data_IF_886192162295
#
_entry.id   IF_886192162295
#
_cell.length_a   1.000
_cell.length_b   1.000
_cell.length_c   1.000
_cell.angle_alpha   90.00
_cell.angle_beta   90.00
_cell.angle_gamma   90.00
#
_symmetry.space_group_name_H-M   'P 1'
#
loop_
_entity.id
_entity.type
_entity.pdbx_description
1 polymer ?
#
# COMPACT_ATOMS: atom_id res chain seq x y z
N UNK A 1 14.39 1.06 -0.20
CA UNK A 1 14.53 0.49 1.08
C UNK A 1 15.13 1.51 2.03
N UNK A 2 14.46 0.60 3.38
CA UNK A 2 14.52 1.45 4.41
C UNK A 2 16.48 1.02 5.28
N UNK A 3 16.99 2.03 5.61
CA UNK A 3 18.24 1.61 6.73
C UNK A 3 18.27 0.67 7.43
N UNK A 4 19.09 0.24 7.07
CA UNK A 4 19.22 -1.49 8.43
C UNK A 4 19.37 -0.62 9.66
N UNK A 5 20.17 0.55 9.87
CA UNK A 5 20.29 0.98 11.15
C UNK A 5 19.15 1.79 11.52
N UNK A 6 18.26 2.12 10.76
CA UNK A 6 16.98 2.34 11.36
C UNK A 6 16.08 1.12 12.00
N UNK A 7 16.15 0.28 11.07
CA UNK A 7 14.94 -0.83 11.14
C UNK A 7 15.71 -1.37 12.83
N UNK A 8 16.94 -1.23 13.09
CA UNK A 8 17.73 -1.98 14.62
C UNK A 8 17.56 -0.96 15.52
N UNK A 9 17.17 0.37 15.25
CA UNK A 9 16.92 1.41 16.16
C UNK A 9 15.93 0.95 16.69
N UNK A 10 14.56 1.01 16.06
CA UNK A 10 13.15 0.86 16.27
C UNK A 10 13.12 -0.95 16.79
N UNK A 11 13.68 -1.61 16.63
CA UNK A 11 13.54 -2.82 17.30
C UNK A 11 14.60 -2.70 18.87
N UNK A 12 15.60 -2.09 18.98
CA UNK A 12 16.27 -2.18 20.05
C UNK A 12 14.85 -0.89 21.26
N UNK A 13 14.38 -0.02 20.63
CA UNK A 13 13.30 0.94 21.32
C UNK A 13 12.86 0.04 21.69
N UNK A 14 11.58 -0.79 21.36
CA UNK A 14 10.26 -1.54 21.49
C UNK A 14 10.76 -2.73 22.56
N UNK A 15 12.04 -3.10 22.42
CA UNK A 15 12.76 -3.55 23.68
C UNK A 15 12.86 -3.40 24.88
N UNK A 16 13.53 -1.65 25.09
CA UNK A 16 13.93 -1.38 26.00
C UNK A 16 12.23 -0.49 26.80
N UNK A 17 11.19 -0.21 25.50
CA UNK A 17 10.24 0.02 26.24
C UNK A 17 9.10 -1.09 26.76
N UNK A 18 9.64 -2.20 26.59
CA UNK A 18 8.61 -3.29 26.98
C UNK A 18 8.27 -3.49 28.59
N UNK A 19 6.84 -3.05 28.43
CA UNK A 19 6.59 -2.96 30.45
C UNK A 19 6.37 -4.91 30.84
N UNK A 20 6.59 -5.75 30.17
CA UNK A 20 6.71 -7.09 30.31
C UNK A 20 7.96 -7.67 30.90
N UNK A 21 9.46 -7.07 30.07
CA UNK A 21 10.84 -7.41 30.51
C UNK A 21 11.38 -6.70 30.94
N UNK A 22 11.13 -5.40 30.83
CA UNK A 22 11.73 -3.93 31.54
C UNK A 22 13.38 -4.28 30.45
N UNK A 23 13.13 -3.99 29.59
CA UNK A 23 14.18 -4.08 28.63
C UNK A 23 14.93 -5.34 28.84
N UNK A 24 15.02 -6.78 28.93
CA UNK A 24 15.93 -7.47 29.08
C UNK A 24 15.49 -8.79 27.68
N UNK A 25 14.19 -8.44 26.83
CA UNK A 25 13.68 -9.29 26.02
C UNK A 25 12.41 -10.16 26.55
N UNK A 26 11.81 -10.64 25.56
CA UNK A 26 10.70 -11.88 26.20
C UNK A 26 10.00 -11.88 24.61
N UNK A 27 9.36 -13.18 24.81
CA UNK A 27 9.03 -13.71 23.66
C UNK A 27 7.68 -12.38 22.61
N UNK A 28 7.29 -11.33 23.07
CA UNK A 28 6.12 -10.49 22.86
C UNK A 28 7.45 -9.76 22.00
N UNK A 29 8.12 -9.29 22.92
CA UNK A 29 9.41 -8.19 22.03
C UNK A 29 9.82 -9.23 20.57
N UNK A 30 10.62 -10.22 20.88
CA UNK A 30 11.11 -11.10 19.29
C UNK A 30 9.86 -11.24 18.52
N UNK A 31 8.80 -11.67 18.91
CA UNK A 31 7.14 -11.82 18.11
C UNK A 31 7.18 -10.25 17.40
N UNK A 32 7.39 -8.96 18.15
CA UNK A 32 7.71 -7.68 17.38
C UNK A 32 8.24 -7.21 16.98
N UNK A 33 9.77 -7.88 16.89
CA UNK A 33 11.03 -7.45 16.34
C UNK A 33 11.04 -8.41 15.06
N UNK A 34 10.69 -9.78 14.70
CA UNK A 34 9.89 -10.09 13.48
C UNK A 34 9.13 -9.28 12.98
N UNK A 35 7.93 -8.90 13.28
CA UNK A 35 6.98 -8.23 12.80
C UNK A 35 7.74 -6.82 12.24
N UNK A 36 8.45 -5.84 13.06
CA UNK A 36 9.12 -5.05 12.53
C UNK A 36 9.91 -5.63 10.82
N UNK A 37 10.35 -6.43 11.17
CA UNK A 37 11.86 -7.12 10.05
C UNK A 37 10.66 -7.02 8.94
N UNK A 38 9.23 -7.89 9.00
CA UNK A 38 8.52 -8.41 7.79
C UNK A 38 8.05 -6.34 7.44
N UNK A 39 7.85 -5.92 8.33
CA UNK A 39 7.03 -4.47 7.83
C UNK A 39 7.98 -3.75 6.83
N UNK A 40 9.32 -3.65 7.03
CA UNK A 40 10.72 -2.94 6.33
C UNK A 40 10.99 -3.72 5.35
N UNK A 41 11.28 -5.01 5.23
CA UNK A 41 11.25 -5.83 3.79
C UNK A 41 9.47 -5.80 2.63
N UNK A 42 8.54 -5.69 3.47
CA UNK A 42 7.51 -5.24 2.73
C UNK A 42 7.87 -3.70 2.05
N UNK A 43 8.46 -3.25 2.87
CA UNK A 43 9.06 -1.29 2.55
C UNK A 43 8.00 -0.75 2.63
N UNK A 44 7.06 -1.14 4.18
CA UNK A 44 5.95 -0.01 4.32
C UNK A 44 6.81 1.13 5.23
N UNK A 45 6.78 2.41 4.90
CA UNK A 45 7.19 3.72 5.42
C UNK A 45 7.13 3.53 7.34
N UNK A 46 8.65 4.12 7.80
CA UNK A 46 8.70 3.94 9.37
C UNK A 46 7.67 4.38 9.76
N UNK A 47 7.11 5.56 9.31
CA UNK A 47 5.88 6.66 10.12
C UNK A 47 4.29 5.65 10.40
N UNK A 48 4.42 4.58 9.40
CA UNK A 48 3.09 3.33 9.83
C UNK A 48 3.17 2.34 10.61
N UNK A 49 4.36 2.05 10.97
CA UNK A 49 4.91 0.84 11.71
C UNK A 49 4.05 0.99 13.04
N UNK A 50 4.08 1.82 14.00
CA UNK A 50 3.40 2.14 15.33
C UNK A 50 1.73 2.33 15.13
N UNK A 51 1.32 2.55 14.22
CA UNK A 51 0.05 3.19 13.80
C UNK A 51 -1.08 2.49 13.69
N UNK A 52 -2.08 1.80 14.19
CA UNK A 52 -3.60 1.16 13.94
C UNK A 52 -4.10 1.68 13.08
N UNK A 53 -5.49 1.14 12.77
CA UNK A 53 -6.92 1.77 12.08
C UNK A 53 -7.61 2.24 12.76
N UNK A 54 -7.32 2.37 14.03
CA UNK A 54 -8.16 3.13 15.32
C UNK A 54 -7.56 4.34 15.75
N UNK A 55 -6.43 4.50 14.77
CA UNK A 55 -5.52 5.66 15.33
C UNK A 55 -6.00 6.48 13.67
N UNK A 56 -6.75 6.16 12.91
CA UNK A 56 -7.51 7.12 11.75
C UNK A 56 -8.37 8.14 12.26
N UNK A 57 -7.89 9.35 11.98
CA UNK A 57 -8.84 10.58 12.29
C UNK A 57 -9.49 11.51 10.75
N UNK A 58 -9.35 10.89 10.05
CA UNK A 58 -10.58 10.73 9.13
C UNK A 58 -11.54 10.87 9.23
N UNK A 59 -12.57 10.82 7.65
CA UNK A 59 -13.52 10.21 7.53
C UNK A 59 -14.01 8.90 7.74
N UNK A 60 -15.70 8.79 8.79
CA UNK A 60 -15.59 7.94 8.98
C UNK A 60 -16.00 6.35 8.14
N UNK A 61 -16.69 6.93 7.11
CA UNK A 61 -17.29 5.99 6.33
C UNK A 61 -16.42 5.19 5.82
N UNK A 62 -14.59 6.19 4.76
CA UNK A 62 -13.95 5.48 4.37
C UNK A 62 -12.76 4.94 5.25
N UNK A 63 -13.28 5.28 6.79
CA UNK A 63 -12.48 4.44 7.64
C UNK A 63 -13.14 2.66 8.02
N UNK A 64 -14.70 3.33 8.33
CA UNK A 64 -14.96 1.77 8.82
C UNK A 64 -14.91 0.81 7.17
N UNK A 65 -15.30 1.57 5.78
CA UNK A 65 -14.68 0.65 4.47
C UNK A 65 -13.52 0.00 5.00
N UNK A 66 -12.38 0.33 5.43
CA UNK A 66 -10.92 -0.45 5.53
C UNK A 66 -11.24 -1.22 6.56
N UNK A 67 -11.93 -0.68 7.82
CA UNK A 67 -12.10 -1.90 8.75
C UNK A 67 -12.75 -2.93 8.34
N UNK A 68 -14.52 -2.89 7.58
CA UNK A 68 -14.56 -3.75 6.63
C UNK A 68 -13.80 -4.73 5.74
N UNK A 69 -12.62 -3.95 5.16
CA UNK A 69 -11.82 -4.69 3.95
C UNK A 69 -10.46 -5.66 4.71
N UNK A 70 -10.09 -4.70 5.78
CA UNK A 70 -9.11 -5.75 6.94
C UNK A 70 -9.86 -6.95 7.65
N UNK A 71 -10.90 -6.67 7.94
CA UNK A 71 -11.62 -7.93 8.55
C UNK A 71 -12.21 -9.10 7.53
N UNK A 72 -12.58 -8.92 6.60
CA UNK A 72 -12.74 -10.08 5.48
C UNK A 72 -11.36 -10.22 4.60
N UNK A 73 -10.06 -10.02 5.23
CA UNK A 73 -9.08 -10.06 4.17
C UNK A 73 -8.93 -11.32 3.21
N UNK A 74 -9.29 -12.44 4.12
CA UNK A 74 -9.21 -13.77 3.50
C UNK A 74 -10.19 -13.77 1.90
N UNK A 75 -11.38 -13.86 2.21
CA UNK A 75 -12.37 -12.94 1.29
C UNK A 75 -12.13 -12.31 0.15
N UNK A 76 -11.70 -10.64 0.10
CA UNK A 76 -10.64 -9.74 -0.13
C UNK A 76 -9.55 -10.20 -1.45
N UNK A 77 -8.76 -11.40 -0.55
CA UNK A 77 -7.93 -11.90 -1.35
C UNK A 77 -8.23 -13.04 -2.11
N UNK A 78 -9.20 -13.77 -1.93
CA UNK A 78 -9.68 -14.73 -2.75
C UNK A 78 -10.71 -13.75 -4.33
N UNK A 79 -11.47 -13.03 -3.55
CA UNK A 79 -12.04 -12.07 -5.01
C UNK A 79 -10.43 -11.23 -5.97
N UNK A 80 -9.60 -11.62 -5.53
CA UNK A 80 -8.43 -10.59 -6.10
C UNK A 80 -8.85 -9.28 -6.88
N UNK A 81 -9.57 -8.35 -5.88
CA UNK A 81 -10.16 -6.95 -6.61
C UNK A 81 -8.84 -6.29 -6.56
N UNK A 82 -8.89 -5.14 -7.44
CA UNK A 82 -8.37 -4.06 -7.23
C UNK A 82 -8.95 -2.85 -6.33
N UNK A 83 -8.40 -2.49 -5.50
CA UNK A 83 -8.71 -1.39 -5.02
C UNK A 83 -7.97 0.03 -4.65
N UNK A 84 -8.71 0.77 -5.01
CA UNK A 84 -8.44 1.89 -5.57
C UNK A 84 -8.62 3.04 -4.30
N UNK A 85 -7.84 3.59 -3.82
CA UNK A 85 -8.25 4.74 -2.84
C UNK A 85 -7.43 5.73 -3.47
N UNK A 86 -8.90 6.91 -3.69
CA UNK A 86 -8.65 8.13 -4.51
C UNK A 86 -9.28 9.18 -3.70
N UNK A 87 -8.83 10.18 -4.03
CA UNK A 87 -9.31 11.68 -2.84
C UNK A 87 -7.48 12.44 -2.58
N UNK A 88 -8.10 13.88 -2.55
CA UNK A 88 -6.97 14.60 -2.00
C UNK A 88 -6.09 14.28 -1.16
N UNK A 89 -4.80 15.10 -0.84
CA UNK A 89 -3.78 14.41 -0.34
C UNK A 89 -4.02 15.08 1.44
N UNK A 90 -4.11 13.98 2.20
CA UNK A 90 -3.80 14.72 3.20
C UNK A 90 -5.37 13.38 3.69
N UNK A 91 -5.93 13.03 2.75
CA UNK A 91 -7.28 12.04 3.39
C UNK A 91 -6.99 11.01 4.00
N UNK A 92 -5.85 10.26 4.45
CA UNK A 92 -5.06 9.02 4.60
C UNK A 92 -5.00 7.89 4.16
N UNK A 93 -5.15 8.26 2.43
CA UNK A 93 -5.12 7.03 1.95
C UNK A 93 -3.94 6.12 1.65
N UNK A 94 -2.62 6.24 2.50
CA UNK A 94 -1.14 5.76 2.27
C UNK A 94 -1.80 5.18 3.80
N UNK A 95 -1.88 5.96 4.79
CA UNK A 95 -2.30 5.13 6.08
C UNK A 95 -3.53 3.59 5.97
N UNK A 96 -4.46 3.67 5.20
CA UNK A 96 -5.24 3.06 5.29
C UNK A 96 -4.67 1.51 4.26
N UNK A 97 -3.68 1.97 3.39
CA UNK A 97 -2.81 0.85 2.42
C UNK A 97 -1.97 0.51 3.33
N UNK A 98 -1.41 1.41 4.33
CA UNK A 98 -0.52 0.68 4.88
C UNK A 98 -0.92 -0.56 6.60
N UNK A 99 -2.37 -0.08 6.68
CA UNK A 99 -3.12 -0.80 7.59
C UNK A 99 -3.66 -2.02 7.02
N UNK A 100 -3.67 -2.06 5.67
CA UNK A 100 -4.24 -3.40 5.07
C UNK A 100 -2.90 -4.11 5.29
N UNK A 101 -1.79 -3.55 4.54
CA UNK A 101 -0.69 -4.60 4.34
C UNK A 101 0.06 -4.91 5.49
N UNK A 102 -0.19 -4.37 6.97
CA UNK A 102 0.02 -4.70 8.37
C UNK A 102 -0.81 -5.90 9.02
N UNK A 103 -1.81 -5.77 8.40
CA UNK A 103 -2.94 -7.56 8.68
C UNK A 103 -2.62 -8.28 7.88
N UNK A 104 -2.27 -8.04 6.68
CA UNK A 104 -2.05 -8.98 5.77
C UNK A 104 -0.64 -9.90 5.76
N UNK A 105 0.41 -9.20 6.57
CA UNK A 105 1.51 -9.68 7.06
C UNK A 105 1.50 -10.35 8.08
N UNK A 106 0.47 -9.95 9.49
CA UNK A 106 -0.39 -11.06 10.32
C UNK A 106 -0.88 -12.14 10.14
N UNK A 107 -1.41 -11.85 9.24
CA UNK A 107 -1.80 -13.19 8.01
C UNK A 107 -1.14 -14.23 7.64
N UNK A 108 0.41 -14.25 6.65
CA UNK A 108 1.12 -14.16 6.68
C UNK A 108 1.31 -14.44 4.97
N UNK A 109 0.50 -13.16 4.49
CA UNK A 109 0.80 -13.45 3.13
C UNK A 109 1.60 -12.49 2.71
N UNK A 110 2.33 -12.73 1.57
CA UNK A 110 3.50 -11.75 1.24
C UNK A 110 2.93 -10.23 0.87
N UNK A 111 3.48 -9.47 0.91
CA UNK A 111 3.00 -7.96 1.19
C UNK A 111 4.45 -7.53 0.34
N UNK A 112 4.19 -5.82 -0.43
CA UNK A 112 5.09 -5.18 -0.92
C UNK A 112 3.97 -4.07 -0.65
N UNK A 113 5.00 -2.96 -0.26
CA UNK A 113 4.38 -1.19 -0.92
C UNK A 113 5.78 -0.49 -1.87
N UNK A 114 4.91 0.00 -3.08
CA UNK A 114 5.88 1.00 -3.68
C UNK A 114 5.22 1.58 -3.78
N UNK A 115 5.86 3.05 -4.46
CA UNK A 115 5.45 4.45 -5.15
C UNK A 115 5.46 3.75 -6.62
N UNK A 116 4.28 4.53 -7.28
CA UNK A 116 4.71 4.05 -8.88
C UNK A 116 6.29 4.70 -9.54
N UNK A 117 6.70 5.55 -9.25
CA UNK A 117 8.02 5.62 -9.29
C UNK A 117 8.92 4.92 -9.28
N UNK A 118 9.36 4.19 -8.01
CA UNK A 118 9.91 3.18 -7.51
C UNK A 118 9.38 2.18 -8.47
N UNK A 119 7.89 1.89 -8.67
CA UNK A 119 7.80 0.69 -9.47
C UNK A 119 8.62 1.22 -10.73
N UNK A 120 8.33 1.68 -11.57
CA UNK A 120 8.55 2.15 -12.90
C UNK A 120 10.11 1.90 -12.75
N UNK A 121 10.83 2.55 -12.47
CA UNK A 121 12.15 2.38 -12.04
C UNK A 121 12.89 1.03 -11.34
N UNK A 122 11.97 0.03 -10.95
CA UNK A 122 12.14 -1.19 -10.83
C UNK A 122 12.20 -2.27 -12.21
N UNK A 123 10.84 -1.96 -12.81
CA UNK A 123 10.43 -2.29 -13.75
C UNK A 123 10.95 -2.37 -15.32
N UNK A 124 11.92 -1.43 -15.15
CA UNK A 124 12.44 -0.36 -16.43
C UNK A 124 13.93 -0.92 -16.34
N UNK A 125 14.23 -0.85 -14.91
CA UNK A 125 15.61 -1.42 -14.88
C UNK A 125 16.48 -2.82 -15.38
N UNK A 126 17.52 -2.86 -15.03
CA UNK A 126 18.48 -3.99 -15.40
C UNK A 126 17.84 -5.53 -14.87
N UNK A 127 16.99 -5.14 -13.69
CA UNK A 127 16.63 -6.87 -13.06
C UNK A 127 15.11 -7.37 -13.25
N UNK A 128 15.22 -8.21 -13.79
CA UNK A 128 13.53 -8.81 -14.56
C UNK A 128 13.29 -9.33 -13.18
N UNK A 129 13.86 -9.95 -12.14
CA UNK A 129 13.38 -10.32 -11.23
C UNK A 129 12.64 -9.71 -10.37
N UNK A 130 12.66 -8.67 -10.54
CA UNK A 130 11.72 -7.59 -10.28
C UNK A 130 10.30 -7.63 -10.71
N UNK A 131 10.45 -7.59 -12.33
CA UNK A 131 9.14 -7.76 -12.35
C UNK A 131 8.36 -9.06 -12.60
N UNK A 132 8.88 -10.22 -12.31
CA UNK A 132 8.43 -11.60 -11.82
C UNK A 132 7.42 -11.36 -10.26
N UNK A 133 8.22 -10.94 -9.75
CA UNK A 133 8.20 -10.82 -7.90
C UNK A 133 6.67 -10.38 -8.14
N UNK A 134 7.11 -8.68 -8.23
CA UNK A 134 5.85 -7.87 -8.36
C UNK A 134 4.51 -8.76 -8.70
N UNK A 135 4.18 -9.21 -9.28
CA UNK A 135 3.48 -10.52 -10.04
C UNK A 135 3.11 -11.65 -9.55
N UNK A 136 3.86 -11.79 -8.63
CA UNK A 136 3.51 -13.30 -7.57
C UNK A 136 2.66 -12.74 -6.19
N UNK A 137 3.76 -11.45 -5.61
CA UNK A 137 3.56 -11.07 -4.44
C UNK A 137 1.67 -11.12 -4.07
N UNK A 138 1.51 -11.51 -2.97
CA UNK A 138 0.06 -11.90 -2.43
C UNK A 138 -0.93 -10.22 -2.56
N UNK A 139 -0.08 -9.29 -2.08
CA UNK A 139 -0.87 -7.74 -1.56
C UNK A 139 0.44 -6.90 -2.36
N UNK A 140 0.20 -5.82 -2.59
CA UNK A 140 1.12 -5.15 -3.58
C UNK A 140 0.26 -3.53 -3.52
N UNK A 141 0.83 -2.96 -2.56
CA UNK A 141 0.27 -1.48 -2.36
C UNK A 141 1.15 -0.80 -3.36
N UNK A 142 0.54 0.36 -4.59
CA UNK A 142 1.13 0.95 -5.57
C UNK A 142 0.72 2.52 -5.31
N UNK A 143 1.35 3.28 -4.32
CA UNK A 143 1.53 4.34 -3.99
C UNK A 143 1.54 5.67 -4.65
N UNK A 144 1.22 6.85 -4.72
CA UNK A 144 1.34 7.57 -5.26
C UNK A 144 1.14 7.91 -6.57
N UNK A 145 0.43 7.29 -7.10
CA UNK A 145 -0.81 6.96 -8.27
C UNK A 145 -0.77 8.10 -9.28
N UNK A 146 0.26 9.29 -9.54
CA UNK A 146 -0.37 10.90 -9.74
C UNK A 146 0.34 11.34 -10.66
N UNK A 147 -0.22 11.99 -11.86
CA UNK A 147 0.31 12.78 -13.27
C UNK A 147 1.11 13.20 -12.74
N UNK A 148 1.52 14.07 -12.10
CA UNK A 148 2.54 14.66 -11.89
C UNK A 148 4.29 13.88 -12.23
N UNK A 149 3.81 13.14 -11.57
CA UNK A 149 5.47 11.87 -11.96
C UNK A 149 5.31 11.88 -13.22
N UNK A 150 4.56 12.13 -14.46
CA UNK A 150 4.68 11.42 -16.01
C UNK A 150 4.63 13.01 -16.51
N UNK A 151 5.98 13.92 -16.87
CA UNK A 151 6.21 15.02 -17.60
C UNK A 151 6.10 15.00 -19.04
N UNK A 152 5.82 14.06 -19.37
CA UNK A 152 5.65 14.05 -21.08
C UNK A 152 3.81 12.84 -21.19
N UNK A 153 3.80 13.43 -22.36
CA UNK A 153 2.49 12.37 -23.04
C UNK A 153 2.90 10.98 -23.18
N UNK A 154 4.29 10.79 -24.06
CA UNK A 154 4.96 9.51 -23.90
C UNK A 154 5.47 8.64 -22.50
N UNK A 155 5.91 9.69 -21.72
CA UNK A 155 5.70 8.94 -21.02
C UNK A 155 4.65 8.01 -19.91
N UNK A 156 3.93 9.21 -20.26
CA UNK A 156 2.02 8.46 -19.51
C UNK A 156 2.01 7.38 -20.27
N UNK A 157 2.31 7.03 -21.02
CA UNK A 157 1.32 6.04 -22.27
C UNK A 157 2.42 5.17 -21.75
N UNK A 158 3.96 5.26 -22.06
CA UNK A 158 4.67 4.08 -21.63
C UNK A 158 4.55 3.43 -20.50
N UNK A 159 3.88 4.16 -19.30
CA UNK A 159 3.97 3.75 -17.65
C UNK A 159 2.61 3.41 -17.36
N UNK A 160 1.77 4.14 -17.94
CA UNK A 160 0.37 3.09 -17.75
C UNK A 160 0.45 1.73 -18.54
N UNK A 161 1.02 1.32 -19.77
CA UNK A 161 1.14 0.33 -20.57
C UNK A 161 2.04 -0.83 -19.72
N UNK A 162 3.17 -0.08 -19.06
CA UNK A 162 3.76 -1.39 -17.75
C UNK A 162 2.59 -1.56 -16.97
N UNK A 163 2.02 -0.49 -15.84
CA UNK A 163 0.79 -0.56 -15.03
C UNK A 163 0.03 -1.33 -15.54
N UNK A 164 -1.10 -1.14 -16.55
CA UNK A 164 -1.89 -2.57 -17.14
C UNK A 164 -1.19 -3.51 -17.39
N UNK A 165 -0.32 -3.89 -17.80
CA UNK A 165 0.33 -5.30 -17.54
C UNK A 165 0.45 -6.23 -16.24
N UNK A 166 0.94 -5.40 -15.64
CA UNK A 166 1.22 -5.83 -14.00
C UNK A 166 -1.18 -6.22 -13.58
N UNK A 167 -1.41 -4.86 -13.83
CA UNK A 167 -2.55 -4.68 -12.94
C UNK A 167 -3.76 -6.27 -13.65
N UNK A 168 -3.67 -6.64 -15.23
CA UNK A 168 -4.06 -7.65 -15.88
C UNK A 168 -3.55 -9.08 -15.21
N UNK A 169 -1.64 -8.81 -15.12
CA UNK A 169 -1.48 -10.57 -14.59
C UNK A 169 -1.97 -10.61 -13.36
N UNK A 170 -1.86 -9.65 -12.42
CA UNK A 170 -2.43 -10.00 -10.85
C UNK A 170 -3.82 -10.28 -10.76
N UNK A 171 -4.66 -9.59 -11.74
CA UNK A 171 -6.01 -9.92 -12.13
C UNK A 171 -6.27 -11.00 -12.00
N UNK A 172 -5.37 -11.79 -13.45
CA UNK A 172 -5.76 -12.87 -13.91
C UNK A 172 -5.77 -14.06 -12.85
N UNK A 173 -4.30 -13.52 -12.11
CA UNK A 173 -4.05 -14.44 -10.94
C UNK A 173 -4.73 -14.44 -9.07
N UNK A 174 -5.61 -13.86 -9.45
CA UNK A 174 -6.90 -13.09 -8.60
C UNK A 174 -5.66 -12.65 -7.48
N UNK A 175 -4.67 -11.72 -7.41
CA UNK A 175 -3.99 -10.99 -6.51
C UNK A 175 -4.49 -9.91 -6.35
N UNK A 176 -4.93 -9.49 -5.28
CA UNK A 176 -5.61 -7.81 -4.62
C UNK A 176 -4.08 -7.01 -5.02
N UNK A 177 -4.63 -5.86 -5.37
CA UNK A 177 -3.67 -4.65 -5.51
C UNK A 177 -4.45 -3.34 -5.01
N UNK A 178 -3.43 -2.64 -4.21
CA UNK A 178 -4.12 -1.58 -3.78
C UNK A 178 -3.48 -0.46 -4.08
N UNK A 179 -4.19 0.56 -4.93
CA UNK A 179 -3.52 1.85 -5.13
C UNK A 179 -4.22 3.06 -4.67
N UNK A 180 -2.72 3.62 -4.61
CA UNK A 180 -3.16 5.27 -3.85
C UNK A 180 -3.69 6.52 -4.94
N UNK A 181 -4.30 7.44 -4.77
CA UNK A 181 -4.22 8.30 -5.97
C UNK A 181 -4.67 9.69 -5.54
N UNK A 182 -4.00 10.80 -6.03
CA UNK A 182 -4.54 11.89 -5.34
C UNK A 182 -5.76 12.25 -6.56
N UNK A 183 -6.11 11.91 -7.72
CA UNK A 183 -6.93 11.94 -8.43
C UNK A 183 -8.32 11.43 -7.90
N UNK A 184 -9.03 12.05 -8.34
CA UNK A 184 -10.46 11.09 -8.28
C UNK A 184 -10.68 10.22 -9.31
N UNK A 185 -10.40 10.12 -10.39
CA UNK A 185 -10.25 9.00 -11.47
C UNK A 185 -8.83 8.64 -11.83
N UNK A 186 -8.06 7.70 -11.44
CA UNK A 186 -7.41 7.32 -12.09
C UNK A 186 -7.31 6.42 -13.36
N UNK A 187 -8.31 6.23 -14.04
CA UNK A 187 -8.45 5.82 -15.34
C UNK A 187 -7.56 7.44 -16.06
N UNK A 188 -7.92 8.30 -16.05
CA UNK A 188 -7.23 9.56 -16.88
C UNK A 188 -5.99 9.96 -16.62
N UNK A 189 -5.28 9.40 -15.40
CA UNK A 189 -4.17 9.53 -14.69
C UNK A 189 -2.97 9.39 -16.25
N UNK A 190 -3.46 8.51 -16.78
CA UNK A 190 -2.56 7.55 -17.91
C UNK A 190 -2.27 7.30 -19.55
N UNK A 191 -3.55 8.45 -19.54
CA UNK A 191 -4.19 9.09 -21.31
C UNK A 191 -4.47 7.69 -21.81
N UNK A 192 -5.66 7.48 -23.08
CA UNK A 192 -6.61 7.09 -23.44
C UNK A 192 -6.16 5.36 -23.39
N UNK A 193 -5.27 5.27 -23.69
CA UNK A 193 -5.42 3.46 -24.19
C UNK A 193 -5.55 2.58 -22.69
N UNK A 194 -5.06 3.50 -21.54
CA UNK A 194 -5.16 2.90 -20.27
C UNK A 194 -6.49 2.99 -19.87
N UNK A 195 -6.87 4.22 -19.81
CA UNK A 195 -8.37 5.15 -19.36
C UNK A 195 -9.55 3.82 -20.57
N UNK A 196 -9.47 3.71 -21.26
CA UNK A 196 -10.25 2.19 -22.28
C UNK A 196 -10.38 1.17 -21.13
N UNK A 197 -8.62 0.37 -21.34
CA UNK A 197 -8.44 -0.76 -20.30
C UNK A 197 -9.24 -0.83 -19.26
N UNK A 198 -9.04 0.54 -18.65
CA UNK A 198 -9.21 0.56 -17.26
C UNK A 198 -10.81 -0.28 -16.61
N UNK A 199 -11.07 0.59 -17.48
CA UNK A 199 -12.46 1.12 -17.64
C UNK A 199 -13.64 -0.46 -18.30
N UNK A 200 -12.43 -1.04 -19.06
CA UNK A 200 -13.03 -2.27 -19.10
C UNK A 200 -12.77 -3.88 -18.91
N UNK A 201 -12.49 -2.93 -17.20
CA UNK A 201 -12.16 -3.95 -16.78
C UNK A 201 -13.55 -4.40 -15.70
N UNK A 202 -13.78 -3.28 -15.78
CA UNK A 202 -15.49 -2.90 -14.91
C UNK A 202 -15.26 -3.28 -13.36
N UNK A 203 -16.24 -2.91 -12.83
CA UNK A 203 -16.16 -3.18 -11.10
C UNK A 203 -16.31 -4.47 -10.78
N UNK A 204 -16.21 -5.66 -11.27
CA UNK A 204 -15.81 -6.47 -11.21
C UNK A 204 -14.46 -7.08 -10.55
N UNK A 205 -13.59 -6.01 -10.83
CA UNK A 205 -12.40 -6.46 -10.84
C UNK A 205 -11.60 -5.24 -10.30
N UNK A 206 -12.19 -3.94 -10.26
CA UNK A 206 -12.07 -2.72 -9.41
C UNK A 206 -12.93 -1.91 -8.64
N UNK A 207 -12.63 -1.78 -7.57
CA UNK A 207 -13.39 -0.99 -6.06
C UNK A 207 -12.71 0.09 -6.03
N UNK A 208 -13.39 1.38 -6.52
CA UNK A 208 -12.83 2.55 -5.70
C UNK A 208 -13.50 2.72 -4.58
N UNK A 209 -12.54 3.50 -3.84
CA UNK A 209 -13.26 3.60 -2.68
C UNK A 209 -12.60 5.60 -1.97
N UNK A 210 -13.47 6.43 -2.60
CA UNK A 210 -12.92 7.78 -2.59
C UNK A 210 -12.56 7.94 -0.68
N UNK A 211 -11.39 8.57 -0.55
CA UNK A 211 -11.11 8.99 0.91
C UNK A 211 -11.36 10.76 0.59
N UNK A 212 -12.50 10.89 1.43
CA UNK A 212 -12.83 12.33 1.58
C UNK A 212 -12.83 12.69 2.74
N UNK A 213 -13.41 14.54 3.49
CA UNK A 213 -13.15 14.82 4.42
C UNK A 213 -12.08 16.01 4.79
N UNK A 214 -11.93 16.58 6.39
CA UNK A 214 -10.49 17.00 6.67
C UNK A 214 -9.29 16.29 6.20
N UNK A 215 -8.17 17.42 5.92
CA UNK A 215 -6.88 17.15 6.14
C UNK A 215 -6.27 16.19 7.38
N UNK A 216 -6.12 14.74 7.48
CA UNK A 216 -5.28 14.27 9.01
C UNK A 216 -3.81 14.47 9.19
N UNK A 217 -3.72 15.89 8.56
CA UNK A 217 -2.19 15.96 9.32
C UNK A 217 -2.24 17.27 10.06
N UNK A 218 -3.73 17.28 9.67
CA UNK A 218 -3.72 19.32 10.63
C UNK A 218 -3.90 19.24 11.68
N UNK A 219 -4.80 17.50 12.20
CA UNK A 219 -4.66 17.52 13.73
C UNK A 219 -3.47 17.17 14.09
N UNK A 220 -2.45 17.58 14.27
CA UNK A 220 -1.19 17.38 15.09
C UNK A 220 -0.95 17.80 16.40
N UNK A 221 -1.95 18.15 17.42
CA UNK A 221 -2.18 18.02 18.70
C UNK A 221 -2.47 16.76 19.00
N UNK A 222 -2.94 15.74 18.94
CA UNK A 222 -3.23 14.62 19.53
C UNK A 222 -2.02 13.13 18.84
N UNK A 223 -0.34 14.00 18.75
CA UNK A 223 0.35 12.69 17.92
C UNK A 223 1.34 12.47 19.27
#
# INVERSE_FOLDING_TARGET
MIPTKKIEFEKKRKVVECKKCKGVGCDACIGYCIYIDQMAEAGIPVDYWYRNIEDFYGEDNFKNSIIEYINNLNEEYRKGITLCLVGERGRGKTFAACAILKKAILEKFSTTYTTICDLIANITGPNPEIRLLIKEIDFVVIDEVDQRFFPTVLSMEFYGNQLENILRSRMQNRLPTIMCSNSPDISQIFGGEFKKSFESLGSQFIKILPAVGKDVRLNKEKL
#
